data_IF_084783397602
#
_entry.id   IF_084783397602
#
_cell.length_a   1.000
_cell.length_b   1.000
_cell.length_c   1.000
_cell.angle_alpha   90.00
_cell.angle_beta   90.00
_cell.angle_gamma   90.00
#
_symmetry.space_group_name_H-M   'P 1'
#
loop_
_entity.id
_entity.type
_entity.pdbx_description
1 polymer ?
#
# COMPACT_ATOMS: atom_id res chain seq x y z
N UNK A 1 19.23 -47.64 15.16
CA UNK A 1 18.49 -46.04 16.13
C UNK A 1 19.64 -45.15 16.02
N UNK A 2 19.73 -44.15 14.83
CA UNK A 2 20.20 -42.82 14.95
C UNK A 2 19.58 -41.73 14.29
N UNK A 3 18.70 -40.97 14.98
CA UNK A 3 18.01 -39.81 14.77
C UNK A 3 18.95 -38.89 14.24
N UNK A 4 18.78 -38.85 12.48
CA UNK A 4 19.02 -37.39 11.83
C UNK A 4 18.05 -36.29 12.69
N UNK A 5 19.12 -35.36 13.25
CA UNK A 5 18.09 -34.28 13.71
C UNK A 5 18.43 -33.40 12.26
N UNK A 6 17.25 -33.53 12.01
CA UNK A 6 16.64 -31.90 11.44
C UNK A 6 17.09 -31.00 11.69
N UNK A 7 18.52 -30.21 10.91
CA UNK A 7 18.99 -29.23 11.14
C UNK A 7 17.92 -28.45 11.10
N UNK A 8 16.66 -27.73 12.01
CA UNK A 8 15.68 -26.51 11.71
C UNK A 8 16.68 -25.53 10.91
N UNK A 9 16.17 -25.29 9.67
CA UNK A 9 16.86 -24.19 8.95
C UNK A 9 15.71 -23.29 9.19
N UNK A 10 16.43 -22.10 9.62
CA UNK A 10 16.00 -20.91 10.05
C UNK A 10 15.34 -20.50 8.58
N UNK A 11 14.18 -20.27 8.49
CA UNK A 11 13.72 -19.89 7.67
C UNK A 11 13.91 -18.25 7.07
N UNK A 12 14.35 -18.48 5.75
CA UNK A 12 15.26 -17.70 4.86
C UNK A 12 14.63 -16.46 4.79
N UNK A 13 13.20 -16.27 4.88
CA UNK A 13 12.17 -15.70 4.23
C UNK A 13 11.05 -15.22 4.81
N UNK A 14 10.64 -13.48 5.07
CA UNK A 14 9.74 -13.41 6.16
C UNK A 14 10.26 -12.41 6.94
N UNK A 15 9.37 -12.05 8.06
CA UNK A 15 10.14 -10.46 8.88
C UNK A 15 10.58 -10.92 9.68
N UNK A 16 12.09 -10.18 10.19
CA UNK A 16 12.97 -11.03 11.12
C UNK A 16 13.39 -9.49 12.24
N UNK A 17 13.52 -9.54 13.03
CA UNK A 17 13.96 -8.82 13.88
C UNK A 17 13.69 -7.62 14.42
N UNK A 18 14.41 -6.41 15.32
CA UNK A 18 13.95 -5.57 16.00
C UNK A 18 14.63 -4.66 15.96
N UNK A 19 14.91 -3.84 15.11
CA UNK A 19 16.00 -2.85 14.75
C UNK A 19 15.65 -1.49 15.63
N UNK A 20 16.82 -1.00 16.02
CA UNK A 20 16.16 0.32 16.88
C UNK A 20 16.30 1.90 15.58
N UNK A 21 16.44 1.87 14.38
CA UNK A 21 16.39 2.76 13.56
C UNK A 21 16.60 1.92 12.07
N UNK A 22 15.65 3.17 11.39
CA UNK A 22 15.25 2.48 9.80
C UNK A 22 16.66 2.35 8.89
N UNK A 23 18.07 3.16 9.67
CA UNK A 23 19.55 3.27 8.80
C UNK A 23 20.13 1.84 9.41
N UNK A 24 20.34 1.67 10.40
CA UNK A 24 20.31 -0.01 10.95
C UNK A 24 20.10 -1.29 10.49
N UNK A 25 18.52 -1.15 9.88
CA UNK A 25 17.72 -1.94 9.37
C UNK A 25 18.20 -2.02 7.78
N UNK A 26 18.18 -1.04 7.03
CA UNK A 26 18.15 -0.65 5.52
C UNK A 26 19.83 -1.39 5.48
N UNK A 27 21.00 -0.90 6.34
CA UNK A 27 22.20 -1.66 6.40
C UNK A 27 22.74 -3.39 6.36
N UNK A 28 21.03 -3.76 6.23
CA UNK A 28 21.43 -5.19 6.06
C UNK A 28 20.35 -5.65 4.92
N UNK A 29 20.01 -4.63 4.13
CA UNK A 29 18.93 -5.20 3.21
C UNK A 29 19.49 -4.44 1.59
N UNK A 30 18.94 -4.98 0.51
CA UNK A 30 19.30 -4.95 -0.69
C UNK A 30 18.53 -3.36 -1.07
N UNK A 31 17.72 -3.13 -0.68
CA UNK A 31 16.50 -2.47 -0.93
C UNK A 31 15.21 -2.15 -1.91
N UNK A 32 14.43 -0.96 -1.62
CA UNK A 32 13.53 -1.49 -2.97
C UNK A 32 13.78 -0.82 -3.96
N UNK A 33 14.47 -0.07 -4.45
CA UNK A 33 14.92 1.18 -5.41
C UNK A 33 15.70 -0.13 -6.62
N UNK A 34 15.63 -1.60 -6.67
CA UNK A 34 16.21 -2.25 -7.77
C UNK A 34 15.83 -2.22 -9.01
N UNK A 35 16.45 -2.41 -9.71
CA UNK A 35 16.09 -1.93 -11.21
C UNK A 35 15.56 -3.32 -11.93
N UNK A 36 15.84 -4.75 -11.08
CA UNK A 36 14.79 -5.83 -11.41
C UNK A 36 13.52 -5.59 -10.98
N UNK A 37 13.20 -5.06 -10.20
CA UNK A 37 11.73 -5.06 -9.38
C UNK A 37 10.71 -3.87 -10.52
N UNK A 38 11.17 -3.16 -10.76
CA UNK A 38 10.38 -2.27 -11.86
C UNK A 38 10.36 -3.15 -13.03
N UNK A 39 11.50 -3.23 -13.40
CA UNK A 39 11.02 -4.20 -15.08
C UNK A 39 10.48 -5.37 -14.46
N UNK A 40 10.03 -5.94 -13.18
CA UNK A 40 9.46 -7.27 -13.68
C UNK A 40 7.68 -6.78 -13.38
N UNK A 41 7.85 -6.17 -12.74
CA UNK A 41 6.53 -4.70 -12.48
C UNK A 41 5.83 -4.64 -13.72
N UNK A 42 6.88 -4.13 -14.60
CA UNK A 42 6.14 -3.55 -15.82
C UNK A 42 6.03 -4.14 -16.75
N UNK A 43 6.41 -5.44 -16.89
CA UNK A 43 6.41 -6.63 -18.02
C UNK A 43 4.43 -7.13 -16.86
N UNK A 44 4.88 -7.70 -15.89
CA UNK A 44 3.57 -7.76 -15.21
C UNK A 44 2.45 -7.01 -15.78
N UNK A 45 2.54 -6.08 -15.34
CA UNK A 45 1.11 -5.18 -15.61
C UNK A 45 1.05 -4.52 -17.13
N UNK A 46 2.12 -4.82 -17.83
CA UNK A 46 2.18 -4.59 -19.32
C UNK A 46 1.29 -5.48 -20.07
N UNK A 47 1.32 -7.26 -19.32
CA UNK A 47 0.60 -8.35 -19.41
C UNK A 47 -1.31 -8.08 -19.32
N UNK A 48 -1.17 -7.37 -18.40
CA UNK A 48 -2.71 -6.72 -17.55
C UNK A 48 -3.20 -5.45 -18.36
N UNK A 49 -2.52 -4.82 -18.25
CA UNK A 49 -2.98 -3.73 -19.37
C UNK A 49 -3.24 -3.66 -21.00
N UNK A 50 -2.63 -4.79 -21.65
CA UNK A 50 -2.99 -5.61 -22.82
C UNK A 50 -4.12 -6.24 -22.97
N UNK A 51 -4.79 -6.99 -21.85
CA UNK A 51 -5.48 -7.62 -21.91
C UNK A 51 -4.59 -9.33 -22.11
N UNK A 52 -3.45 -9.81 -21.80
CA UNK A 52 -2.79 -10.83 -21.70
C UNK A 52 -2.66 -11.15 -20.37
N UNK A 53 -2.85 -10.98 -19.13
CA UNK A 53 -3.31 -11.71 -18.11
C UNK A 53 -4.54 -10.90 -17.12
N UNK A 54 -4.53 -11.34 -16.27
CA UNK A 54 -6.18 -10.97 -15.73
C UNK A 54 -5.65 -10.15 -14.36
N UNK A 55 -5.02 -10.06 -13.75
CA UNK A 55 -4.27 -9.97 -12.58
C UNK A 55 -3.49 -9.80 -12.20
N UNK A 56 -2.45 -8.82 -11.77
CA UNK A 56 -1.02 -9.16 -11.16
C UNK A 56 -0.92 -8.19 -9.60
N UNK A 57 -0.09 -9.45 -8.58
CA UNK A 57 -0.01 -8.50 -7.59
C UNK A 57 1.57 -9.03 -7.32
N UNK A 58 2.59 -7.99 -6.59
CA UNK A 58 3.91 -7.87 -6.37
C UNK A 58 4.26 -8.20 -7.35
N UNK A 59 4.61 -8.06 -8.82
CA UNK A 59 4.78 -8.66 -10.05
C UNK A 59 4.30 -9.97 -10.50
N UNK A 60 3.87 -10.44 -9.43
CA UNK A 60 2.90 -11.77 -9.81
C UNK A 60 1.92 -12.39 -11.05
N UNK A 61 1.40 -13.07 -11.69
CA UNK A 61 0.55 -12.93 -12.32
C UNK A 61 -0.45 -13.85 -11.80
N UNK A 62 -1.48 -13.53 -11.72
CA UNK A 62 -2.73 -14.64 -10.98
C UNK A 62 -3.97 -14.92 -11.85
N UNK A 63 -4.75 -16.07 -11.84
CA UNK A 63 -5.29 -16.33 -13.20
C UNK A 63 -6.56 -15.99 -12.84
N UNK A 64 -7.07 -15.35 -11.79
CA UNK A 64 -8.51 -14.85 -10.93
C UNK A 64 -7.91 -13.54 -10.54
N UNK A 65 -8.85 -12.62 -10.41
CA UNK A 65 -9.03 -11.28 -9.89
C UNK A 65 -8.97 -11.66 -8.25
N UNK A 66 -8.81 -10.48 -7.38
CA UNK A 66 -8.93 -10.70 -5.67
C UNK A 66 -9.13 -9.22 -5.87
N UNK A 67 -10.23 -8.63 -5.14
CA UNK A 67 -10.72 -7.08 -5.26
C UNK A 67 -11.10 -6.78 -4.09
N UNK A 68 -10.08 -5.84 -3.82
CA UNK A 68 -10.06 -4.66 -2.49
C UNK A 68 -11.48 -4.13 -2.43
N UNK A 69 -12.36 -5.12 -2.16
CA UNK A 69 -14.16 -4.73 -1.89
C UNK A 69 -14.35 -3.37 -0.85
N UNK A 70 -13.34 -3.55 -0.15
CA UNK A 70 -13.58 -2.01 1.32
C UNK A 70 -13.14 -1.08 0.77
N UNK A 71 -12.27 -0.93 -0.66
CA UNK A 71 -12.05 0.46 -1.31
C UNK A 71 -13.11 0.78 -2.37
N UNK A 72 -13.35 -0.37 -3.28
CA UNK A 72 -14.18 -0.49 -3.99
C UNK A 72 -15.69 0.17 -3.34
N UNK A 73 -16.20 -0.37 -2.09
CA UNK A 73 -17.03 0.13 -0.87
C UNK A 73 -16.78 1.75 -0.74
N UNK A 74 -16.32 1.88 -0.48
CA UNK A 74 -15.79 3.72 -0.22
C UNK A 74 -16.01 4.56 -1.17
N UNK A 75 -14.67 4.20 -1.89
CA UNK A 75 -14.85 4.58 -3.43
C UNK A 75 -16.07 5.17 -4.26
N UNK A 76 -17.45 4.06 -4.51
CA UNK A 76 -18.25 4.12 -4.95
C UNK A 76 -19.46 4.92 -4.12
N UNK A 77 -19.21 4.71 -2.83
CA UNK A 77 -20.36 5.49 -1.46
C UNK A 77 -19.81 6.81 -1.71
N UNK A 78 -18.48 7.20 -1.72
CA UNK A 78 -17.79 9.17 -1.88
C UNK A 78 -18.18 9.74 -2.96
N UNK A 79 -18.33 8.94 -4.23
CA UNK A 79 -18.18 8.84 -5.49
C UNK A 79 -19.98 9.42 -5.79
N UNK A 80 -20.74 8.37 -5.12
CA UNK A 80 -22.33 8.83 -5.22
C UNK A 80 -22.70 9.97 -3.97
N UNK A 81 -21.97 10.20 -3.03
CA UNK A 81 -22.07 10.91 -2.28
C UNK A 81 -21.90 12.75 -3.19
N UNK A 82 -20.64 12.55 -3.47
CA UNK A 82 -20.03 13.68 -4.16
C UNK A 82 -21.11 13.94 -5.64
N UNK A 83 -21.72 12.85 -6.15
CA UNK A 83 -22.50 13.04 -7.20
C UNK A 83 -21.82 13.06 -8.21
N UNK A 84 -20.25 12.63 -8.63
CA UNK A 84 -19.41 13.32 -9.87
C UNK A 84 -18.15 12.43 -9.25
N UNK A 85 -17.16 11.80 -10.70
CA UNK A 85 -16.49 11.21 -10.30
C UNK A 85 -15.51 11.59 -9.24
N UNK A 86 -14.42 10.93 -8.20
CA UNK A 86 -12.97 11.21 -7.56
C UNK A 86 -11.95 10.99 -8.19
N UNK A 87 -11.65 12.44 -7.46
CA UNK A 87 -9.52 12.45 -8.16
C UNK A 87 -9.31 11.65 -6.62
N UNK A 88 -8.66 10.70 -7.26
CA UNK A 88 -8.33 9.19 -6.60
C UNK A 88 -6.65 10.12 -6.59
N UNK A 89 -6.05 9.78 -4.78
CA UNK A 89 -4.84 9.99 -5.04
C UNK A 89 -4.01 8.43 -4.34
N UNK A 90 -2.89 7.81 -5.27
CA UNK A 90 -2.83 6.66 -4.72
C UNK A 90 -1.11 6.37 -4.67
N UNK A 91 -0.99 6.69 -3.16
CA UNK A 91 0.77 6.57 -2.99
C UNK A 91 0.99 5.50 -2.56
N UNK A 92 1.90 5.28 -3.14
CA UNK A 92 2.67 3.40 -3.19
C UNK A 92 2.36 2.86 -4.64
N UNK A 93 1.37 3.84 -5.48
CA UNK A 93 0.48 3.39 -6.51
C UNK A 93 1.47 1.98 -7.37
N UNK A 94 2.79 2.10 -7.39
CA UNK A 94 3.86 1.53 -8.15
C UNK A 94 3.61 1.80 -9.70
N UNK A 95 2.53 1.16 -10.84
CA UNK A 95 2.63 1.36 -12.04
C UNK A 95 0.77 1.19 -12.27
N UNK A 96 0.17 1.32 -11.31
CA UNK A 96 -1.33 1.49 -11.72
C UNK A 96 -1.76 0.17 -10.92
N UNK A 97 -1.02 -1.08 -10.17
CA UNK A 97 -1.51 -2.55 -9.74
C UNK A 97 -2.76 -2.05 -9.04
N UNK A 98 -3.28 -1.34 -7.93
CA UNK A 98 -4.60 -1.51 -7.81
C UNK A 98 -5.68 -0.75 -9.10
N UNK A 99 -5.34 0.45 -9.48
CA UNK A 99 -5.72 0.40 -10.53
C UNK A 99 -6.52 -0.45 -11.73
N UNK A 100 -5.70 -1.15 -12.21
CA UNK A 100 -5.78 -2.41 -13.57
C UNK A 100 -6.27 -3.38 -12.64
N UNK A 101 -6.32 -3.86 -11.69
CA UNK A 101 -7.09 -4.43 -10.77
C UNK A 101 -8.26 -4.73 -10.46
N UNK A 102 -9.07 -2.76 -10.18
CA UNK A 102 -10.43 -2.52 -10.11
C UNK A 102 -10.75 -1.79 -11.68
N UNK A 103 -10.37 -1.77 -12.57
CA UNK A 103 -10.55 -0.21 -13.68
C UNK A 103 -12.03 -0.92 -14.11
N UNK A 104 -12.10 -2.02 -14.20
CA UNK A 104 -13.67 -2.66 -14.56
C UNK A 104 -14.90 -1.91 -13.64
N UNK A 105 -14.53 -1.43 -12.61
CA UNK A 105 -15.61 -0.50 -11.73
C UNK A 105 -15.66 0.89 -11.81
N UNK A 106 -14.34 1.51 -12.33
CA UNK A 106 -13.63 3.16 -12.32
C UNK A 106 -14.42 4.06 -13.59
N UNK A 107 -15.66 3.63 -13.46
CA UNK A 107 -16.74 4.59 -14.34
C UNK A 107 -16.47 6.21 -14.45
N UNK A 108 -16.88 7.30 -15.22
CA UNK A 108 -16.41 8.20 -14.75
C UNK A 108 -17.35 9.23 -14.02
N UNK A 109 -18.52 8.38 -13.33
CA UNK A 109 -19.28 8.83 -12.27
C UNK A 109 -18.13 8.12 -11.38
N UNK A 110 -17.63 7.03 -11.06
CA UNK A 110 -17.05 6.57 -10.09
C UNK A 110 -15.41 7.63 -9.69
N UNK A 111 -14.64 8.00 -10.87
CA UNK A 111 -13.17 7.83 -10.90
C UNK A 111 -13.27 9.05 -11.88
N UNK A 112 -12.66 9.93 -11.70
CA UNK A 112 -12.69 11.27 -12.67
C UNK A 112 -10.87 11.06 -13.27
N UNK A 113 -10.14 10.77 -11.81
CA UNK A 113 -8.66 10.55 -12.11
C UNK A 113 -7.69 9.68 -10.89
N UNK A 114 -7.28 8.92 -11.66
CA UNK A 114 -6.49 8.49 -10.53
C UNK A 114 -5.06 8.79 -10.38
N UNK A 115 -4.03 8.82 -9.53
CA UNK A 115 -3.54 9.80 -9.73
C UNK A 115 -1.87 8.99 -8.53
N UNK A 116 -1.30 8.71 -9.41
CA UNK A 116 0.00 7.84 -8.53
C UNK A 116 0.94 8.44 -8.00
N UNK A 117 1.95 8.61 -7.04
CA UNK A 117 2.67 9.31 -6.58
C UNK A 117 3.63 7.85 -6.20
N UNK A 118 4.53 8.08 -6.43
CA UNK A 118 5.64 6.48 -6.58
C UNK A 118 7.05 7.42 -6.77
N UNK A 119 8.20 6.50 -6.33
CA UNK A 119 9.93 7.08 -6.56
C UNK A 119 9.93 7.51 -8.28
N UNK A 120 10.85 8.50 -8.00
CA UNK A 120 11.22 8.69 -9.91
C UNK A 120 11.15 8.24 -10.68
N UNK A 121 12.20 6.88 -10.83
CA UNK A 121 11.60 6.27 -11.70
C UNK A 121 10.47 5.19 -12.28
N UNK A 122 10.08 5.17 -11.08
CA UNK A 122 8.51 4.29 -11.00
C UNK A 122 7.63 5.30 -11.97
N UNK A 123 7.39 6.64 -11.63
CA UNK A 123 7.07 8.03 -12.37
C UNK A 123 7.24 7.77 -13.55
N UNK A 124 8.53 7.95 -13.93
CA UNK A 124 9.25 8.06 -15.37
C UNK A 124 8.99 6.95 -16.47
N UNK A 125 8.86 5.76 -15.49
CA UNK A 125 7.93 4.29 -16.89
C UNK A 125 6.88 4.88 -16.42
N UNK A 126 5.98 4.71 -15.72
CA UNK A 126 4.39 4.96 -15.41
C UNK A 126 3.85 6.34 -16.15
N UNK A 127 4.76 7.40 -16.85
CA UNK A 127 4.39 8.36 -17.55
C UNK A 127 4.69 7.61 -19.18
N UNK A 128 5.64 6.76 -19.46
CA UNK A 128 5.43 6.45 -20.66
C UNK A 128 5.28 5.42 -21.01
N UNK A 129 4.62 4.05 -20.38
CA UNK A 129 3.87 3.00 -20.64
C UNK A 129 2.62 3.01 -20.61
N UNK A 130 1.44 3.62 -19.06
CA UNK A 130 1.14 3.60 -18.46
C UNK A 130 -0.10 5.04 -18.18
N UNK A 131 0.38 6.13 -18.26
CA UNK A 131 -0.34 6.88 -18.08
C UNK A 131 -1.41 7.00 -19.55
N UNK A 132 -2.53 7.45 -19.10
CA UNK A 132 -3.84 7.43 -20.00
C UNK A 132 -4.57 8.82 -19.57
N UNK A 133 -5.91 9.15 -19.92
CA UNK A 133 -6.85 10.15 -19.60
C UNK A 133 -7.19 10.10 -18.63
N UNK A 134 -7.07 9.03 -17.55
CA UNK A 134 -7.34 8.64 -16.22
C UNK A 134 -6.31 8.51 -14.94
N UNK A 135 -5.25 7.24 -15.66
CA UNK A 135 -4.33 7.40 -14.67
C UNK A 135 -3.19 8.04 -14.95
N UNK A 136 -2.68 8.62 -14.02
CA UNK A 136 -1.77 9.77 -14.03
C UNK A 136 -0.45 9.52 -13.13
N UNK A 137 0.40 10.46 -13.26
CA UNK A 137 1.90 10.21 -12.33
C UNK A 137 1.98 11.14 -11.88
N UNK A 138 2.51 11.50 -10.79
CA UNK A 138 3.21 12.71 -9.67
C UNK A 138 4.42 12.39 -9.27
N UNK A 139 5.63 12.83 -9.40
CA UNK A 139 6.39 13.25 -8.53
C UNK A 139 6.35 13.72 -6.74
N UNK A 140 5.15 14.26 -6.46
CA UNK A 140 5.15 14.46 -5.30
C UNK A 140 3.25 14.94 -4.94
N UNK A 141 2.98 14.85 -3.76
CA UNK A 141 1.47 15.03 -3.56
C UNK A 141 1.52 16.61 -3.63
N UNK A 142 1.94 17.46 -3.58
CA UNK A 142 2.08 18.23 -4.03
C UNK A 142 1.72 19.05 -5.43
N UNK A 143 2.26 18.53 -6.07
CA UNK A 143 2.26 18.09 -7.49
C UNK A 143 1.10 18.04 -7.96
N UNK A 144 0.66 16.94 -7.48
CA UNK A 144 -0.74 15.90 -8.05
C UNK A 144 -1.34 17.00 -7.43
N UNK A 145 -2.05 17.37 -5.82
CA UNK A 145 -2.52 18.74 -5.36
C UNK A 145 -3.07 20.14 -6.36
N UNK A 146 -1.81 20.63 -6.86
CA UNK A 146 -1.92 21.56 -8.13
C UNK A 146 -2.95 21.49 -9.44
N UNK A 147 -2.31 20.04 -9.84
CA UNK A 147 -3.17 20.38 -11.30
C UNK A 147 -4.58 19.69 -10.76
N UNK A 148 -5.21 19.13 -9.43
CA UNK A 148 -6.49 18.52 -8.93
C UNK A 148 -6.92 18.16 -7.04
N UNK A 149 -8.14 18.34 -7.52
CA UNK A 149 -8.39 18.71 -5.58
C UNK A 149 -8.37 17.31 -5.31
N UNK A 150 -7.91 16.85 -4.52
CA UNK A 150 -7.90 15.20 -4.33
C UNK A 150 -9.32 15.03 -3.26
N UNK A 151 -10.40 14.15 -3.49
CA UNK A 151 -11.00 13.58 -2.47
C UNK A 151 -10.77 12.16 -1.73
N UNK A 152 -10.09 11.44 -2.38
CA UNK A 152 -9.49 10.29 -1.56
C UNK A 152 -8.11 9.60 -2.17
N UNK A 153 -7.82 9.31 -0.89
CA UNK A 153 -6.52 9.07 -0.62
C UNK A 153 -6.22 7.84 -0.61
N UNK A 154 -5.54 6.53 -1.13
CA UNK A 154 -5.12 5.10 -0.75
C UNK A 154 -3.65 5.01 -0.50
N UNK A 155 -3.59 4.81 0.99
CA UNK A 155 -2.19 4.10 1.16
C UNK A 155 -2.37 2.36 1.48
N UNK A 156 -2.16 1.45 -0.05
CA UNK A 156 -2.18 0.02 0.27
C UNK A 156 -0.90 -0.42 0.53
N UNK A 157 -0.57 -1.01 1.49
CA UNK A 157 0.53 -1.41 2.21
C UNK A 157 2.26 -0.99 1.79
N UNK A 158 2.04 0.33 1.97
CA UNK A 158 2.88 1.54 1.74
C UNK A 158 3.56 2.02 2.78
N UNK A 159 2.82 2.75 3.65
CA UNK A 159 3.63 3.50 5.24
C UNK A 159 4.42 2.53 5.77
N UNK A 160 3.80 1.12 5.92
CA UNK A 160 5.40 0.49 6.43
C UNK A 160 7.14 0.17 6.19
N UNK A 161 7.07 0.71 4.53
CA UNK A 161 7.90 1.00 3.93
C UNK A 161 8.88 2.24 3.79
N UNK A 162 8.06 3.47 4.60
CA UNK A 162 8.45 4.51 4.73
C UNK A 162 9.84 4.65 5.94
N UNK A 163 11.03 5.32 5.87
CA UNK A 163 11.60 5.80 6.96
C UNK A 163 11.07 6.33 8.30
N UNK A 164 10.36 7.25 8.07
CA UNK A 164 9.78 7.75 9.30
C UNK A 164 7.96 7.91 8.23
N UNK A 165 7.15 6.54 8.82
CA UNK A 165 6.06 6.68 8.67
C UNK A 165 5.45 7.75 9.71
N UNK A 166 5.55 7.94 10.96
CA UNK A 166 5.03 8.69 11.92
C UNK A 166 4.60 10.01 11.49
N UNK A 167 5.69 10.84 11.18
CA UNK A 167 5.79 12.28 10.27
C UNK A 167 5.14 11.98 9.06
N UNK A 168 5.03 11.35 8.13
CA UNK A 168 4.86 11.31 6.53
C UNK A 168 3.08 10.98 7.07
N UNK A 169 2.58 10.34 8.15
CA UNK A 169 0.94 10.59 8.48
C UNK A 169 0.92 11.55 8.88
N UNK A 170 1.49 12.64 10.12
CA UNK A 170 0.91 13.72 10.52
C UNK A 170 1.08 15.06 9.17
N UNK A 171 2.07 14.67 7.82
CA UNK A 171 1.98 15.58 6.94
C UNK A 171 0.94 15.06 5.81
N UNK A 172 0.09 13.88 5.97
CA UNK A 172 -0.75 13.49 4.90
C UNK A 172 -1.82 13.83 5.41
N UNK A 173 -2.18 14.21 6.69
CA UNK A 173 -3.15 14.12 7.66
C UNK A 173 -3.53 15.52 7.22
N UNK A 174 -2.13 16.81 7.52
CA UNK A 174 -2.23 17.96 7.57
C UNK A 174 -2.98 18.65 5.90
N UNK A 175 -2.93 17.84 4.85
CA UNK A 175 -3.37 17.96 3.49
C UNK A 175 -4.84 18.25 3.74
N UNK A 176 -5.23 17.46 4.70
CA UNK A 176 -7.20 17.75 4.78
C UNK A 176 -7.81 16.95 3.52
N UNK A 177 -7.11 16.10 2.77
CA UNK A 177 -8.38 15.24 2.18
C UNK A 177 -9.36 15.07 3.13
N UNK A 178 -10.52 14.62 2.01
CA UNK A 178 -11.95 14.56 2.23
C UNK A 178 -12.28 12.68 3.26
N UNK A 179 -11.24 11.93 2.39
CA UNK A 179 -11.34 10.25 3.07
C UNK A 179 -9.73 9.82 2.69
N UNK A 180 -9.23 8.96 3.41
CA UNK A 180 -8.30 8.46 3.47
C UNK A 180 -8.55 7.00 3.95
N UNK A 181 -7.93 6.02 3.29
CA UNK A 181 -8.12 4.52 2.94
C UNK A 181 -6.89 4.01 2.96
N UNK A 182 -6.57 3.60 4.59
CA UNK A 182 -5.27 2.48 4.30
C UNK A 182 -5.67 1.29 4.49
N UNK A 183 -5.05 0.50 3.41
CA UNK A 183 -5.33 -1.04 3.49
C UNK A 183 -3.91 -1.81 3.46
N UNK A 184 -4.09 -3.42 4.05
CA UNK A 184 -3.05 -4.08 3.90
C UNK A 184 -2.00 -3.46 4.83
N UNK A 185 -2.02 -3.09 6.10
CA UNK A 185 -1.38 -2.20 7.02
C UNK A 185 -1.02 -2.91 7.91
N UNK A 186 0.44 -3.29 8.14
CA UNK A 186 0.89 -4.27 9.24
C UNK A 186 0.95 -3.62 10.42
N UNK A 187 0.44 -4.51 11.85
CA UNK A 187 0.28 -3.95 13.07
C UNK A 187 0.76 -5.35 14.01
N UNK A 188 2.21 -4.97 14.76
CA UNK A 188 2.09 -6.05 15.85
C UNK A 188 0.66 -6.17 16.55
N UNK A 189 0.67 -7.23 17.47
CA UNK A 189 -0.60 -7.82 17.92
C UNK A 189 -0.49 -7.20 19.67
N UNK A 190 0.85 -7.29 20.10
CA UNK A 190 1.13 -6.26 21.15
C UNK A 190 2.28 -5.40 21.04
N UNK A 191 2.48 -4.53 21.97
CA UNK A 191 3.61 -3.35 21.76
C UNK A 191 3.47 -2.54 20.79
N UNK A 192 5.13 -1.74 21.35
CA UNK A 192 5.12 -0.66 20.23
C UNK A 192 4.93 -1.04 18.56
N UNK A 193 5.51 0.20 17.99
CA UNK A 193 5.97 -0.28 16.44
C UNK A 193 7.18 -1.19 16.82
N UNK A 194 7.40 -2.08 16.05
CA UNK A 194 8.64 -2.75 15.59
C UNK A 194 9.08 -3.17 14.10
N UNK A 195 10.68 -2.25 13.91
CA UNK A 195 10.83 -2.12 12.63
C UNK A 195 11.38 -3.70 12.52
N UNK A 196 11.50 -4.51 11.13
CA UNK A 196 11.78 -5.77 10.94
C UNK A 196 12.47 -5.31 9.66
N UNK A 197 13.31 -6.74 9.13
CA UNK A 197 13.97 -6.94 7.73
C UNK A 197 13.22 -7.62 7.33
N UNK A 198 12.12 -7.34 6.39
CA UNK A 198 11.73 -8.70 5.32
C UNK A 198 12.82 -8.73 4.20
N UNK A 199 12.26 -10.58 4.30
CA UNK A 199 13.25 -10.82 3.02
C UNK A 199 12.25 -11.97 2.31
N UNK A 200 11.90 -11.38 1.26
CA UNK A 200 11.36 -11.44 -0.14
C UNK A 200 11.42 -12.88 -0.66
N UNK A 201 10.53 -13.58 -0.56
CA UNK A 201 10.77 -15.73 -1.26
C UNK A 201 10.83 -15.01 -2.99
N UNK A 202 11.72 -15.84 -3.37
CA UNK A 202 12.11 -15.52 -4.66
C UNK A 202 11.17 -15.58 -5.89
N UNK A 203 10.16 -16.61 -5.34
CA UNK A 203 9.18 -16.68 -6.33
C UNK A 203 8.43 -15.48 -6.70
N UNK A 204 8.57 -14.20 -6.16
CA UNK A 204 8.16 -12.99 -6.16
C UNK A 204 9.22 -11.92 -6.56
N UNK A 205 10.39 -11.91 -5.94
CA UNK A 205 11.53 -11.28 -6.38
C UNK A 205 12.48 -11.47 -5.20
N UNK A 206 14.28 -11.66 -5.85
CA UNK A 206 15.06 -11.56 -5.04
C UNK A 206 15.67 -10.16 -4.39
N UNK A 207 14.61 -9.45 -2.88
CA UNK A 207 15.44 -8.78 -2.06
C UNK A 207 14.95 -8.75 -0.90
N UNK A 208 15.63 -7.40 -0.02
CA UNK A 208 15.26 -7.42 1.02
C UNK A 208 15.01 -6.05 1.23
N UNK A 209 14.07 -5.34 2.67
CA UNK A 209 14.26 -4.40 3.11
C UNK A 209 13.42 -4.07 4.09
N UNK A 210 13.86 -2.73 4.85
CA UNK A 210 12.97 -2.71 5.74
C UNK A 210 11.45 -2.46 5.89
N UNK A 211 11.16 -3.02 7.44
CA UNK A 211 9.02 -3.25 7.30
C UNK A 211 8.93 -2.26 8.27
N UNK A 212 8.28 -1.67 8.67
CA UNK A 212 7.24 -1.29 10.17
C UNK A 212 6.13 -2.63 10.98
N UNK A 213 6.31 -2.73 11.35
CA UNK A 213 4.61 -3.62 12.17
C UNK A 213 4.34 -1.98 13.34
N UNK A 214 3.04 -1.90 13.11
CA UNK A 214 2.75 -0.70 13.97
C UNK A 214 2.18 -1.02 15.63
N UNK A 215 2.29 -0.44 16.20
CA UNK A 215 0.99 -0.50 17.45
C UNK A 215 -0.06 0.85 16.47
N UNK A 216 -1.20 -0.41 16.91
CA UNK A 216 -2.35 0.17 15.68
C UNK A 216 -3.40 1.39 16.66
N UNK A 217 -2.93 1.36 18.34
CA UNK A 217 -3.55 2.98 18.69
C UNK A 217 -2.77 4.45 18.00
N UNK A 218 -1.62 4.06 18.34
CA UNK A 218 -0.84 5.07 18.05
C UNK A 218 -1.08 5.28 16.48
N UNK A 219 -0.59 4.49 15.19
CA UNK A 219 -1.12 4.85 14.05
C UNK A 219 -2.43 5.09 13.70
N UNK A 220 -3.27 4.98 14.79
CA UNK A 220 -4.73 5.79 14.49
C UNK A 220 -4.77 6.91 15.06
N UNK A 221 -3.78 7.23 16.00
CA UNK A 221 -3.68 8.63 16.86
C UNK A 221 -3.71 10.02 16.09
N UNK A 222 -2.85 9.84 14.88
CA UNK A 222 -2.66 10.75 13.77
C UNK A 222 -3.89 11.34 13.30
N UNK A 223 -4.35 10.47 13.02
CA UNK A 223 -6.31 10.78 12.46
C UNK A 223 -7.07 11.04 13.53
N UNK A 224 -7.31 11.27 14.68
CA UNK A 224 -8.15 11.35 15.29
C UNK A 224 -8.30 12.82 15.67
N UNK A 225 -7.61 13.78 15.50
CA UNK A 225 -8.06 15.35 16.04
C UNK A 225 -8.80 15.79 14.52
N UNK A 226 -8.36 15.15 13.30
CA UNK A 226 -9.24 15.52 11.82
C UNK A 226 -10.10 14.98 11.53
N UNK A 227 -10.18 13.69 11.48
CA UNK A 227 -10.71 12.60 11.14
C UNK A 227 -11.53 11.78 12.10
N UNK A 228 -12.26 11.52 11.71
CA UNK A 228 -13.21 10.00 12.40
C UNK A 228 -13.24 8.73 11.21
N UNK A 229 -12.51 7.26 12.47
CA UNK A 229 -12.73 6.07 11.96
C UNK A 229 -13.92 5.83 11.37
N UNK A 230 -14.16 5.88 10.16
CA UNK A 230 -15.63 5.37 9.35
C UNK A 230 -15.67 4.15 9.73
N UNK A 231 -14.35 3.30 9.56
CA UNK A 231 -14.51 1.65 9.92
C UNK A 231 -13.22 1.21 9.53
N UNK A 232 -12.79 0.28 9.99
CA UNK A 232 -12.01 -0.81 9.89
C UNK A 232 -12.17 -2.17 9.53
N UNK A 233 -11.83 -2.65 8.25
CA UNK A 233 -11.45 -4.13 7.45
C UNK A 233 -10.20 -5.05 7.77
N UNK A 234 -10.77 -6.20 7.30
CA UNK A 234 -9.45 -7.26 7.33
C UNK A 234 -8.71 -6.89 5.90
N UNK A 235 -7.74 -7.92 6.42
CA UNK A 235 -7.21 -8.40 4.40
C UNK A 235 -7.73 -8.77 3.76
N UNK A 236 -8.29 -8.86 2.56
CA UNK A 236 -8.79 -9.36 1.39
C UNK A 236 -7.92 -10.46 0.66
N UNK A 237 -7.30 -10.53 1.34
CA UNK A 237 -6.22 -11.11 0.29
C UNK A 237 -5.98 -12.83 1.41
N UNK A 238 -6.36 -14.37 0.49
CA UNK A 238 -6.57 -15.13 1.62
C UNK A 238 -5.47 -15.88 1.94
N UNK A 239 -4.87 -15.78 3.54
CA UNK A 239 -3.95 -16.28 4.08
C UNK A 239 -2.93 -15.28 4.19
N UNK A 240 -3.08 -14.18 4.40
CA UNK A 240 -2.41 -12.77 4.31
C UNK A 240 -3.31 -11.94 5.54
N UNK A 241 -4.21 -12.20 6.28
CA UNK A 241 -4.79 -11.88 7.75
C UNK A 241 -3.30 -11.80 8.70
N UNK A 242 -2.70 -12.90 9.17
CA UNK A 242 -2.02 -13.46 10.00
C UNK A 242 -0.56 -13.24 9.26
N UNK A 243 0.16 -12.44 9.99
CA UNK A 243 1.96 -12.02 10.17
C UNK A 243 2.95 -12.75 10.39
N UNK A 244 3.53 -13.57 10.79
CA UNK A 244 4.93 -14.17 11.21
C UNK A 244 5.91 -12.99 11.51
N UNK A 245 6.32 -12.81 12.37
CA UNK A 245 7.13 -12.17 12.66
C UNK A 245 8.72 -12.98 13.64
N UNK A 246 10.07 -13.19 12.77
CA UNK A 246 10.69 -14.65 13.64
C UNK A 246 9.87 -16.04 13.80
N UNK A 247 8.89 -15.83 12.80
CA UNK A 247 8.12 -17.18 12.55
C UNK A 247 7.35 -17.70 13.50
N UNK A 248 6.76 -16.65 14.41
CA UNK A 248 5.61 -16.31 15.41
C UNK A 248 4.33 -15.76 14.54
N UNK A 249 2.90 -16.27 15.01
CA UNK A 249 2.09 -15.23 14.41
C UNK A 249 2.22 -13.86 15.82
N UNK A 250 3.11 -13.02 15.56
CA UNK A 250 3.08 -11.69 16.00
C UNK A 250 2.43 -10.52 15.84
N UNK A 251 2.15 -10.73 14.37
CA UNK A 251 1.30 -9.36 13.51
C UNK A 251 0.35 -9.71 12.33
N UNK A 252 -0.49 -8.86 12.62
CA UNK A 252 -1.69 -9.20 11.65
C UNK A 252 -1.76 -8.00 10.73
N UNK A 253 -2.24 -8.13 9.48
CA UNK A 253 -2.94 -6.97 8.25
C UNK A 253 -4.00 -6.36 8.17
N UNK A 254 -4.56 -4.98 8.80
CA UNK A 254 -5.92 -4.26 8.93
C UNK A 254 -6.00 -2.85 7.69
N UNK A 255 -7.15 -2.72 7.54
CA UNK A 255 -7.43 -1.60 6.96
C UNK A 255 -8.63 -0.65 7.50
N UNK A 256 -8.48 0.73 7.05
CA UNK A 256 -9.28 1.39 7.97
C UNK A 256 -9.81 2.23 6.82
N UNK A 257 -11.08 3.32 6.93
CA UNK A 257 -11.01 4.09 6.24
C UNK A 257 -11.38 5.48 7.31
N UNK A 258 -11.10 6.40 7.39
CA UNK A 258 -10.79 7.60 7.81
C UNK A 258 -11.71 8.51 7.13
N UNK A 259 -12.70 9.49 7.90
CA UNK A 259 -13.47 10.47 6.68
C UNK A 259 -12.92 11.81 7.57
N UNK A 260 -12.77 12.84 7.05
CA UNK A 260 -12.44 14.04 7.57
C UNK A 260 -13.91 14.97 8.62
N UNK A 261 -13.70 14.82 9.30
CA UNK A 261 -14.63 15.70 10.28
C UNK A 261 -15.18 17.35 9.31
N UNK A 262 -16.50 17.23 9.38
CA UNK A 262 -16.86 18.60 9.05
C UNK A 262 -16.73 19.66 9.74
N UNK A 263 -16.02 20.49 10.16
CA UNK A 263 -16.49 21.38 11.26
C UNK A 263 -17.87 22.01 10.81
N UNK A 264 -18.92 21.54 11.74
CA UNK A 264 -20.40 22.26 12.00
C UNK A 264 -19.42 23.70 12.14
N UNK A 265 -19.96 24.75 11.29
CA UNK A 265 -19.77 26.17 11.61
C UNK A 265 -21.19 26.41 12.30
N UNK A 266 -21.10 26.50 13.70
CA UNK A 266 -22.12 26.56 14.47
C UNK A 266 -22.56 28.47 14.22
#
# INVERSE_FOLDING_TARGET
MNLFKKRNRKPEYGWFGNYGSWEEASALCDGYDQDNILQKTRQALLLVKNGDAVYERDSVIFSESEYPYPLLTYLMDDARYKKRGLNVLDFGGSLGSTYFQIKEFLSPEVCSSWNIIEQQHYIDCGKQFFEDDVLKFHYSISECQRSSKIDFVVLSSVVQYLPDPHTFLDELVSCGFDTILVDRTAFVNEGPDRLTVQRVWPSVYEASYPAWFFDREEFIAHFKKDYHLRASFENYIPGEAVMEIDNKPAAYSKGFCFKRRVLRKV
#
